data_IF_873942528232
#
_entry.id   IF_873942528232
#
_cell.length_a   1.000
_cell.length_b   1.000
_cell.length_c   1.000
_cell.angle_alpha   90.00
_cell.angle_beta   90.00
_cell.angle_gamma   90.00
#
_symmetry.space_group_name_H-M   'P 1'
#
loop_
_entity.id
_entity.type
_entity.pdbx_description
1 polymer ?
#
# COMPACT_ATOMS: atom_id res chain seq x y z
N UNK A 1 27.85 -63.33 -30.16
CA UNK A 1 28.19 -61.95 -30.74
C UNK A 1 27.99 -61.27 -29.68
N UNK A 2 27.81 -60.40 -28.71
CA UNK A 2 27.09 -59.80 -27.98
C UNK A 2 26.91 -58.40 -28.51
N UNK A 3 25.93 -57.64 -29.04
CA UNK A 3 25.61 -56.78 -29.60
C UNK A 3 25.34 -55.87 -28.05
N UNK A 4 26.16 -54.58 -28.07
CA UNK A 4 26.92 -53.38 -27.22
C UNK A 4 25.70 -52.62 -27.50
N UNK A 5 24.58 -52.45 -26.59
CA UNK A 5 24.17 -51.15 -26.32
C UNK A 5 24.90 -50.05 -26.01
N UNK A 6 24.63 -49.12 -26.91
CA UNK A 6 25.14 -47.44 -26.46
C UNK A 6 24.30 -46.77 -25.79
N UNK A 7 24.41 -46.61 -24.25
CA UNK A 7 23.29 -46.01 -23.48
C UNK A 7 23.48 -44.31 -24.51
N UNK A 8 22.05 -44.17 -24.70
CA UNK A 8 21.27 -43.03 -25.31
C UNK A 8 21.22 -41.92 -24.50
N UNK A 9 21.93 -41.35 -23.76
CA UNK A 9 21.91 -40.66 -22.38
C UNK A 9 21.01 -39.32 -23.35
N UNK A 10 19.70 -39.97 -23.59
CA UNK A 10 18.89 -38.32 -23.63
C UNK A 10 19.15 -37.38 -22.57
N UNK A 11 19.65 -36.23 -22.81
CA UNK A 11 20.16 -35.31 -21.97
C UNK A 11 18.94 -34.74 -22.21
N UNK A 12 17.96 -34.06 -20.78
CA UNK A 12 16.88 -33.30 -21.36
C UNK A 12 17.18 -32.07 -21.19
N UNK A 13 17.35 -31.70 -22.34
CA UNK A 13 17.62 -30.30 -22.58
C UNK A 13 16.48 -29.20 -21.49
N UNK A 14 16.47 -29.14 -20.41
CA UNK A 14 15.81 -28.12 -19.54
C UNK A 14 16.16 -26.96 -19.91
N UNK A 15 15.71 -25.85 -20.28
CA UNK A 15 15.89 -24.50 -20.57
C UNK A 15 16.30 -23.85 -19.32
N UNK A 16 17.20 -23.11 -19.14
CA UNK A 16 17.44 -22.65 -18.07
C UNK A 16 16.33 -21.41 -16.94
N UNK A 17 16.32 -21.89 -16.05
CA UNK A 17 15.48 -20.53 -15.93
C UNK A 17 15.50 -18.87 -16.48
N UNK A 18 17.74 -18.77 -16.69
CA UNK A 18 17.52 -17.35 -16.98
C UNK A 18 17.57 -17.18 -17.90
N UNK A 19 17.27 -18.10 -19.17
CA UNK A 19 16.51 -17.53 -20.80
C UNK A 19 15.37 -17.29 -20.40
N UNK A 20 14.17 -17.49 -19.58
CA UNK A 20 13.06 -16.63 -19.31
C UNK A 20 13.36 -15.56 -18.80
N UNK A 21 14.50 -15.33 -17.78
CA UNK A 21 14.33 -13.90 -16.82
C UNK A 21 15.20 -12.87 -18.09
N UNK A 22 16.12 -13.39 -18.91
CA UNK A 22 16.56 -12.35 -20.18
C UNK A 22 15.50 -12.29 -21.42
N UNK A 23 14.73 -13.33 -21.64
CA UNK A 23 13.66 -13.01 -22.48
C UNK A 23 12.68 -12.17 -22.15
N UNK A 24 11.90 -11.78 -20.76
CA UNK A 24 11.38 -10.94 -19.60
C UNK A 24 11.97 -9.39 -19.89
N UNK A 25 12.97 -9.35 -19.74
CA UNK A 25 13.76 -7.95 -19.50
C UNK A 25 14.22 -7.45 -21.28
N UNK A 26 14.27 -8.44 -22.02
CA UNK A 26 14.85 -7.93 -23.29
C UNK A 26 13.01 -7.65 -23.84
N UNK A 27 11.99 -8.03 -23.15
CA UNK A 27 10.39 -7.38 -23.56
C UNK A 27 10.43 -6.66 -23.00
N UNK A 28 10.40 -6.09 -21.69
CA UNK A 28 10.83 -4.82 -21.06
C UNK A 28 11.54 -3.94 -21.95
N UNK A 29 12.48 -3.99 -22.57
CA UNK A 29 12.76 -2.91 -22.82
C UNK A 29 11.90 -2.43 -24.13
N UNK A 30 10.93 -3.14 -24.62
CA UNK A 30 9.77 -2.86 -25.89
C UNK A 30 9.03 -1.60 -25.34
N UNK A 31 8.43 -1.77 -23.72
CA UNK A 31 8.11 -1.06 -22.71
C UNK A 31 8.42 0.67 -21.94
N UNK A 32 9.43 0.47 -22.28
CA UNK A 32 10.73 1.65 -21.79
C UNK A 32 10.33 2.64 -22.49
N UNK A 33 9.88 4.05 -21.63
CA UNK A 33 9.55 5.42 -22.53
C UNK A 33 10.42 6.26 -23.12
N UNK A 34 10.26 6.50 -24.46
CA UNK A 34 11.24 7.26 -25.18
C UNK A 34 11.22 8.69 -24.93
N UNK A 35 11.04 9.11 -24.09
CA UNK A 35 11.11 10.45 -23.68
C UNK A 35 10.95 10.80 -22.35
N UNK A 36 11.75 11.62 -21.50
CA UNK A 36 11.79 11.68 -19.92
C UNK A 36 10.12 12.44 -19.60
N UNK A 37 9.93 13.13 -20.21
CA UNK A 37 8.31 13.64 -19.96
C UNK A 37 7.75 12.30 -19.74
N UNK A 38 7.57 11.14 -20.55
CA UNK A 38 6.58 9.77 -20.80
C UNK A 38 7.44 9.25 -19.65
N UNK A 39 9.13 9.32 -18.84
CA UNK A 39 9.07 8.54 -18.01
C UNK A 39 8.69 8.84 -16.93
N UNK A 40 8.61 10.50 -16.22
CA UNK A 40 8.29 11.14 -15.60
C UNK A 40 6.76 11.14 -15.07
N UNK A 41 5.57 10.85 -16.25
CA UNK A 41 4.26 10.77 -15.92
C UNK A 41 4.22 9.27 -15.71
N UNK A 42 4.71 8.27 -16.01
CA UNK A 42 4.39 7.05 -15.84
C UNK A 42 5.02 6.86 -14.35
N UNK A 43 6.21 7.21 -13.47
CA UNK A 43 6.35 7.32 -12.34
C UNK A 43 5.63 8.01 -11.25
N UNK A 44 5.14 9.00 -11.85
CA UNK A 44 3.72 9.54 -10.93
C UNK A 44 2.57 8.94 -10.77
N UNK A 45 2.79 8.25 -12.25
CA UNK A 45 1.29 7.37 -11.75
C UNK A 45 1.60 6.26 -10.95
N UNK A 46 2.98 5.63 -10.95
CA UNK A 46 3.26 4.38 -9.83
C UNK A 46 3.30 5.27 -8.02
N UNK A 47 3.01 6.58 -8.12
CA UNK A 47 3.54 6.94 -6.97
C UNK A 47 1.97 7.00 -6.84
N UNK A 48 1.04 7.32 -7.44
CA UNK A 48 -0.32 7.55 -7.01
C UNK A 48 -1.20 6.04 -6.50
N UNK A 49 -0.64 4.90 -7.54
CA UNK A 49 -0.97 3.65 -7.68
C UNK A 49 -0.45 3.18 -5.74
N UNK A 50 0.94 3.10 -5.40
CA UNK A 50 1.14 2.65 -4.19
C UNK A 50 0.61 3.30 -3.05
N UNK A 51 0.02 5.13 -3.36
CA UNK A 51 -0.59 5.73 -2.62
C UNK A 51 -2.23 5.20 -2.64
N UNK A 52 -2.84 4.35 -3.35
CA UNK A 52 -4.11 4.16 -3.91
C UNK A 52 -3.98 2.59 -2.41
N UNK A 53 -3.01 2.04 -2.87
CA UNK A 53 -2.81 0.66 -2.20
C UNK A 53 -2.54 0.70 -0.81
N UNK A 54 -2.11 1.67 -0.53
CA UNK A 54 -1.52 1.95 1.29
C UNK A 54 -2.94 2.24 1.72
N UNK A 55 -3.90 3.78 1.12
CA UNK A 55 -5.37 4.37 1.27
C UNK A 55 -6.03 3.08 1.46
N UNK A 56 -6.29 1.75 0.47
CA UNK A 56 -6.77 0.65 1.07
C UNK A 56 -6.71 -0.74 1.73
N UNK A 57 -5.50 -0.74 2.08
CA UNK A 57 -4.89 -0.92 3.54
C UNK A 57 -4.89 -0.13 4.88
N UNK A 58 -5.21 1.09 4.83
CA UNK A 58 -5.77 1.58 5.97
C UNK A 58 -6.87 1.56 6.31
N UNK A 59 -8.04 1.28 4.91
CA UNK A 59 -9.64 0.92 5.64
C UNK A 59 -9.83 -0.28 5.87
N UNK A 60 -9.04 -1.12 5.45
CA UNK A 60 -8.92 -2.55 6.21
C UNK A 60 -8.89 -2.43 8.22
N UNK A 61 -8.40 -1.47 8.48
CA UNK A 61 -8.36 -0.85 10.03
C UNK A 61 -9.65 -1.31 10.87
N UNK A 62 -9.91 -2.22 11.83
CA UNK A 62 -11.09 -2.46 12.42
C UNK A 62 -10.68 -1.78 14.07
N UNK A 63 -12.06 -1.60 14.06
CA UNK A 63 -12.35 -0.74 15.67
C UNK A 63 -12.06 -2.14 16.48
N UNK A 64 -11.68 -1.90 17.81
CA UNK A 64 -11.96 -2.47 18.53
C UNK A 64 -13.63 -3.04 19.05
N UNK A 65 -14.03 -4.41 18.79
CA UNK A 65 -14.75 -4.95 19.00
C UNK A 65 -15.38 -4.52 20.60
N UNK A 66 -16.16 -3.55 20.62
CA UNK A 66 -17.26 -3.32 21.96
C UNK A 66 -18.28 -4.32 21.99
N UNK A 67 -17.82 -5.51 22.59
CA UNK A 67 -18.75 -6.19 23.02
C UNK A 67 -19.15 -5.93 24.68
N UNK A 68 -20.31 -5.08 24.92
CA UNK A 68 -20.68 -5.06 26.12
C UNK A 68 -21.77 -6.33 26.06
N UNK A 69 -20.32 -7.52 27.32
CA UNK A 69 -21.15 -8.33 27.92
C UNK A 69 -22.83 -7.96 28.47
N UNK A 70 -23.95 -7.41 28.14
CA UNK A 70 -24.86 -6.96 29.18
C UNK A 70 -25.61 -8.68 29.32
N UNK A 71 -25.24 -8.89 30.34
CA UNK A 71 -25.10 -10.04 31.68
C UNK A 71 -26.21 -8.74 32.68
N UNK A 72 -27.22 -8.98 31.77
CA UNK A 72 -28.86 -8.51 32.23
C UNK A 72 -28.76 -8.62 33.82
N UNK A 73 -28.43 -6.79 34.52
CA UNK A 73 -29.26 -6.99 35.93
C UNK A 73 -30.68 -7.11 36.30
N UNK A 74 -31.03 -8.62 35.78
CA UNK A 74 -32.39 -8.76 36.56
C UNK A 74 -32.18 -9.67 37.93
N UNK A 75 -32.90 -9.18 38.50
CA UNK A 75 -33.09 -10.03 39.91
C UNK A 75 -33.58 -11.89 40.07
N UNK A 76 -33.07 -12.81 40.95
CA UNK A 76 -33.42 -13.80 41.10
C UNK A 76 -34.57 -14.81 41.17
N UNK A 77 -34.62 -15.80 40.25
CA UNK A 77 -34.93 -16.78 40.83
C UNK A 77 -35.13 -18.43 41.30
N UNK A 78 -33.92 -18.68 41.72
CA UNK A 78 -34.08 -20.30 42.10
C UNK A 78 -34.41 -21.62 41.22
N UNK A 79 -33.16 -22.27 41.17
CA UNK A 79 -33.18 -23.69 40.94
C UNK A 79 -33.16 -24.30 39.53
N UNK A 80 -32.82 -25.67 38.85
CA UNK A 80 -31.82 -26.66 39.61
C UNK A 80 -31.21 -26.97 38.64
N UNK A 81 -30.36 -28.07 38.89
CA UNK A 81 -28.99 -29.03 38.25
C UNK A 81 -29.24 -29.55 36.66
N UNK A 82 -28.57 -29.61 36.46
CA UNK A 82 -27.65 -30.99 35.91
C UNK A 82 -26.66 -30.55 34.53
N UNK A 83 -25.64 -30.83 34.79
CA UNK A 83 -24.37 -31.80 34.27
C UNK A 83 -23.80 -31.63 32.94
N UNK A 84 -22.41 -31.93 32.47
CA UNK A 84 -21.15 -31.15 32.24
C UNK A 84 -20.62 -31.45 30.83
N UNK A 85 -19.74 -30.53 29.94
CA UNK A 85 -19.75 -30.80 28.88
C UNK A 85 -20.54 -30.62 27.55
N UNK A 86 -19.19 -29.51 26.78
CA UNK A 86 -18.25 -29.72 26.16
C UNK A 86 -18.18 -27.91 25.68
N UNK A 87 -16.92 -27.29 26.19
CA UNK A 87 -16.03 -26.39 26.56
C UNK A 87 -15.42 -26.18 24.85
N UNK A 88 -16.08 -25.41 24.32
CA UNK A 88 -15.97 -25.33 22.73
C UNK A 88 -15.59 -23.90 22.27
N UNK A 89 -15.13 -22.82 23.79
CA UNK A 89 -14.50 -21.60 23.80
C UNK A 89 -13.50 -21.42 23.01
N UNK A 90 -13.65 -22.00 21.89
CA UNK A 90 -12.34 -21.54 20.87
C UNK A 90 -12.55 -20.32 20.23
N UNK A 91 -13.09 -19.57 21.00
CA UNK A 91 -12.20 -17.99 20.31
C UNK A 91 -10.63 -18.29 20.01
N UNK A 92 -10.47 -18.78 19.30
CA UNK A 92 -9.31 -18.75 18.56
C UNK A 92 -9.03 -16.87 18.10
N UNK A 93 -7.95 -16.42 18.95
CA UNK A 93 -7.87 -15.00 19.00
C UNK A 93 -7.71 -14.51 18.07
N UNK A 94 -8.39 -13.32 17.27
CA UNK A 94 -7.54 -12.14 16.48
C UNK A 94 -7.05 -11.76 16.87
N UNK A 95 -5.78 -12.12 17.14
CA UNK A 95 -4.38 -11.32 18.14
C UNK A 95 -4.69 -9.85 17.76
N UNK A 96 -5.23 -8.99 18.51
CA UNK A 96 -4.90 -7.49 18.71
C UNK A 96 -4.70 -6.70 18.13
N UNK A 97 -4.95 -6.64 16.42
CA UNK A 97 -4.90 -5.65 15.67
C UNK A 97 -6.38 -4.44 15.85
N UNK A 98 -6.87 -4.69 16.91
CA UNK A 98 -8.14 -3.91 17.16
C UNK A 98 -7.82 -2.72 18.10
N UNK A 99 -8.11 -1.15 17.22
CA UNK A 99 -8.03 -0.15 17.62
C UNK A 99 -8.78 0.34 18.42
N UNK A 100 -8.21 1.14 19.45
CA UNK A 100 -9.30 1.98 20.94
C UNK A 100 -10.20 2.93 19.86
N UNK A 101 -11.43 3.32 20.67
CA UNK A 101 -12.24 4.58 19.83
C UNK A 101 -11.06 5.62 19.95
N UNK A 102 -10.23 5.97 20.57
CA UNK A 102 -8.96 7.39 20.07
C UNK A 102 -8.23 6.93 19.11
N UNK A 103 -7.31 5.70 19.13
CA UNK A 103 -6.94 5.23 17.67
C UNK A 103 -7.50 4.98 16.43
N UNK A 104 -8.85 5.16 16.54
CA UNK A 104 -9.67 4.68 15.69
C UNK A 104 -10.01 6.04 14.68
N UNK A 105 -10.55 7.21 16.08
CA UNK A 105 -10.31 8.67 15.12
C UNK A 105 -9.13 9.18 14.21
N UNK A 106 -8.03 8.82 15.00
CA UNK A 106 -6.67 9.28 14.43
C UNK A 106 -6.75 8.29 12.58
N UNK A 107 -6.91 6.99 12.74
CA UNK A 107 -6.97 6.24 11.86
C UNK A 107 -7.98 6.97 10.81
N UNK A 108 -9.33 7.08 11.34
CA UNK A 108 -10.25 7.71 10.01
C UNK A 108 -9.67 9.15 9.55
N UNK A 109 -9.26 10.26 10.74
CA UNK A 109 -8.31 11.30 10.60
C UNK A 109 -7.55 11.48 9.16
N UNK A 110 -6.77 10.17 9.43
CA UNK A 110 -5.32 10.14 8.24
C UNK A 110 -5.98 9.50 7.03
N UNK A 111 -7.31 8.97 6.88
CA UNK A 111 -7.52 8.05 6.00
C UNK A 111 -7.94 9.29 5.04
N UNK A 112 -8.59 10.12 5.56
CA UNK A 112 -9.18 11.09 5.13
C UNK A 112 -7.59 11.95 4.53
N UNK A 113 -6.88 12.62 4.90
CA UNK A 113 -5.89 13.51 4.42
C UNK A 113 -5.34 12.39 3.20
N UNK A 114 -4.69 10.93 3.45
CA UNK A 114 -4.59 10.57 2.49
C UNK A 114 -5.40 10.55 1.35
N UNK A 115 -6.70 10.44 0.93
CA UNK A 115 -7.47 10.36 0.28
C UNK A 115 -7.79 11.79 -0.44
N UNK A 116 -7.91 12.70 0.12
CA UNK A 116 -7.61 14.28 0.02
C UNK A 116 -5.93 13.99 -0.85
N UNK A 117 -5.42 13.77 -0.47
CA UNK A 117 -3.84 13.80 -1.33
C UNK A 117 -3.82 13.20 -2.60
N UNK A 118 -4.45 11.87 -2.55
CA UNK A 118 -4.18 11.13 -3.66
C UNK A 118 -5.11 11.87 -4.75
N UNK A 119 -5.96 12.68 -4.33
CA UNK A 119 -6.52 13.32 -5.21
C UNK A 119 -6.17 14.30 -5.84
N UNK A 120 -5.66 15.32 -5.17
CA UNK A 120 -4.57 15.99 -6.03
C UNK A 120 -3.89 15.89 -6.62
N UNK A 121 -2.91 14.38 -6.27
CA UNK A 121 -1.88 14.15 -7.09
C UNK A 121 -2.54 13.27 -8.73
N UNK A 122 -3.66 12.82 -8.35
CA UNK A 122 -4.16 12.35 -9.38
C UNK A 122 -4.78 13.47 -10.61
N UNK A 123 -5.33 14.39 -10.11
CA UNK A 123 -5.56 16.23 -10.97
C UNK A 123 -4.35 16.57 -11.32
N UNK A 124 -3.09 16.69 -10.13
CA UNK A 124 -2.21 16.76 -11.08
C UNK A 124 -1.28 16.07 -12.34
N UNK A 125 -1.53 15.03 -12.00
CA UNK A 125 -0.88 13.90 -13.25
C UNK A 125 -1.64 14.29 -14.52
N UNK A 126 -3.33 14.13 -14.24
CA UNK A 126 -4.47 14.90 -15.37
C UNK A 126 -3.93 16.49 -16.37
N UNK A 127 -3.85 17.50 -14.93
CA UNK A 127 -2.85 18.46 -15.40
C UNK A 127 -2.18 18.73 -16.34
N UNK A 128 -0.64 18.07 -16.53
CA UNK A 128 0.36 17.67 -16.61
C UNK A 128 -0.13 17.33 -17.85
N UNK A 129 -0.13 15.85 -18.11
CA UNK A 129 -0.84 15.02 -19.62
C UNK A 129 -1.63 16.01 -20.22
N UNK A 130 -2.07 16.96 -19.92
CA UNK A 130 -2.87 18.80 -20.48
C UNK A 130 -2.03 19.33 -21.20
N UNK A 131 -1.37 19.64 -20.61
CA UNK A 131 -0.30 20.32 -20.84
C UNK A 131 0.91 20.33 -21.83
N UNK A 132 1.07 18.62 -21.64
CA UNK A 132 2.14 18.21 -22.16
C UNK A 132 1.69 18.43 -23.51
N UNK A 133 0.57 18.33 -24.03
CA UNK A 133 0.02 18.42 -25.92
C UNK A 133 0.58 19.39 -26.48
N UNK A 134 0.62 20.27 -25.60
CA UNK A 134 0.67 21.75 -26.26
C UNK A 134 2.31 22.80 -25.64
N UNK A 135 2.96 21.73 -25.55
CA UNK A 135 4.68 22.25 -24.99
C UNK A 135 5.40 21.88 -26.75
N UNK A 136 6.00 23.39 -26.57
CA UNK A 136 6.85 23.63 -27.73
C UNK A 136 8.11 23.10 -27.55
N UNK A 137 8.65 22.28 -28.36
CA UNK A 137 9.88 21.65 -28.21
C UNK A 137 11.16 22.30 -28.36
N UNK A 138 11.06 23.70 -28.08
CA UNK A 138 12.56 24.74 -28.22
C UNK A 138 12.65 25.25 -27.04
N UNK A 139 11.49 24.86 -25.55
CA UNK A 139 11.32 25.53 -24.59
C UNK A 139 11.78 24.02 -23.64
N UNK A 140 12.15 22.62 -24.29
CA UNK A 140 11.75 21.41 -23.67
C UNK A 140 12.63 20.89 -21.88
N UNK A 141 14.02 21.77 -22.24
CA UNK A 141 14.81 21.90 -20.79
C UNK A 141 14.37 21.90 -19.96
N UNK A 142 13.80 23.07 -19.52
CA UNK A 142 13.11 23.75 -18.81
C UNK A 142 11.79 23.57 -18.03
N UNK A 143 11.27 22.82 -18.97
CA UNK A 143 9.69 22.19 -18.29
C UNK A 143 10.04 20.88 -18.13
N UNK A 144 11.09 20.25 -18.70
CA UNK A 144 11.47 18.97 -18.19
C UNK A 144 12.20 18.86 -16.72
N UNK A 145 12.84 19.60 -16.11
CA UNK A 145 13.54 20.39 -15.25
C UNK A 145 12.05 20.67 -14.04
N UNK A 146 11.62 21.15 -14.53
CA UNK A 146 10.25 21.69 -13.16
C UNK A 146 9.24 20.13 -13.30
N UNK A 147 9.30 19.57 -14.24
CA UNK A 147 8.37 18.44 -13.91
C UNK A 147 9.20 16.84 -12.97
N UNK A 148 10.66 17.41 -13.49
CA UNK A 148 11.45 16.37 -12.67
C UNK A 148 11.46 16.73 -11.15
N UNK A 149 11.39 17.93 -10.60
CA UNK A 149 11.52 18.66 -9.03
C UNK A 149 10.10 18.38 -9.02
N UNK A 150 9.29 18.11 -9.80
CA UNK A 150 7.33 17.67 -9.06
C UNK A 150 7.25 16.55 -8.87
N UNK A 151 7.62 15.61 -9.73
CA UNK A 151 8.01 14.30 -9.51
C UNK A 151 9.23 13.81 -8.23
N UNK A 152 9.68 14.88 -7.60
CA UNK A 152 10.43 14.59 -6.56
C UNK A 152 9.52 14.86 -4.89
N UNK A 153 9.15 15.74 -5.25
CA UNK A 153 7.94 16.10 -4.61
C UNK A 153 6.62 14.95 -4.32
N UNK A 154 6.11 14.81 -5.37
CA UNK A 154 5.20 13.68 -5.41
C UNK A 154 5.89 12.18 -5.02
N UNK A 155 7.61 11.78 -5.38
CA UNK A 155 7.77 10.57 -4.17
C UNK A 155 7.92 10.78 -3.24
N UNK A 156 8.57 12.38 -2.57
CA UNK A 156 8.27 12.38 -1.12
C UNK A 156 6.80 12.57 -0.59
N UNK A 157 5.59 12.97 -1.32
CA UNK A 157 4.70 12.58 -0.39
C UNK A 157 4.10 10.89 -0.29
N UNK A 158 4.36 10.20 -1.11
CA UNK A 158 4.21 9.00 -1.43
C UNK A 158 4.81 8.24 -0.36
N UNK A 159 6.32 8.55 -0.24
CA UNK A 159 6.79 7.90 1.44
C UNK A 159 6.61 8.57 2.71
N UNK A 160 5.92 10.06 2.68
CA UNK A 160 5.03 9.81 4.13
C UNK A 160 3.80 9.74 4.18
N UNK A 161 3.10 9.03 2.99
CA UNK A 161 1.82 8.20 3.10
C UNK A 161 1.93 7.07 3.69
N UNK A 162 3.30 6.28 2.84
CA UNK A 162 3.50 4.41 3.35
C UNK A 162 3.90 4.86 4.84
N UNK A 163 4.66 6.05 5.48
CA UNK A 163 4.97 5.80 6.89
C UNK A 163 4.06 6.19 7.50
N UNK A 164 2.99 7.27 6.84
CA UNK A 164 1.83 7.48 8.26
C UNK A 164 0.64 6.01 8.30
N UNK A 165 0.64 5.21 6.55
CA UNK A 165 0.00 4.27 6.97
C UNK A 165 0.38 2.89 7.52
N UNK A 166 1.68 2.98 7.69
CA UNK A 166 2.30 2.42 8.67
C UNK A 166 2.57 2.49 9.98
N UNK A 167 2.50 3.46 10.37
CA UNK A 167 2.03 4.05 11.83
C UNK A 167 0.92 3.96 12.25
N UNK A 168 -0.38 3.70 11.27
CA UNK A 168 -1.70 3.50 12.00
C UNK A 168 -1.99 1.88 12.62
N UNK A 169 -0.94 0.92 12.73
CA UNK A 169 -1.12 -0.28 12.97
C UNK A 169 -1.04 -0.20 14.32
N UNK A 170 -1.66 -0.72 15.33
CA UNK A 170 -1.06 -1.19 16.66
C UNK A 170 0.28 -1.28 17.27
N UNK A 171 0.58 -1.27 18.58
CA UNK A 171 0.46 0.40 19.21
C UNK A 171 0.80 1.57 18.58
N UNK A 172 -0.19 2.60 18.17
CA UNK A 172 -0.10 3.75 18.00
C UNK A 172 0.81 4.69 18.38
N UNK A 173 1.70 4.99 18.17
CA UNK A 173 3.18 6.14 19.04
C UNK A 173 2.36 7.63 18.54
N UNK A 174 0.86 8.26 19.27
CA UNK A 174 0.50 9.06 18.76
C UNK A 174 1.40 10.27 19.15
N UNK A 175 2.44 10.41 19.62
CA UNK A 175 3.59 12.18 19.40
C UNK A 175 4.03 11.61 18.41
N UNK A 176 4.35 10.35 18.02
CA UNK A 176 5.24 10.55 16.88
C UNK A 176 4.51 10.90 15.49
N UNK A 177 3.61 10.37 15.51
CA UNK A 177 1.88 10.45 14.60
C UNK A 177 2.14 12.14 14.24
N UNK A 178 2.06 12.74 15.47
CA UNK A 178 1.17 13.95 15.58
C UNK A 178 2.50 14.91 15.73
N UNK A 179 3.78 15.08 15.52
CA UNK A 179 5.05 15.31 15.29
C UNK A 179 5.05 15.36 13.55
N UNK A 180 5.24 14.04 12.94
CA UNK A 180 4.83 13.83 11.73
C UNK A 180 4.34 14.90 10.72
N UNK A 181 2.96 14.61 11.45
CA UNK A 181 1.46 15.85 10.73
C UNK A 181 2.09 17.25 10.84
N UNK A 182 2.54 17.52 12.19
CA UNK A 182 2.66 19.07 13.36
C UNK A 182 4.26 19.37 12.01
N UNK A 183 5.47 18.76 12.20
CA UNK A 183 6.22 19.17 10.92
C UNK A 183 5.91 19.24 9.63
N UNK A 184 5.16 18.80 9.12
CA UNK A 184 4.72 19.00 7.95
C UNK A 184 3.69 20.46 7.31
N UNK A 185 3.01 20.87 8.69
CA UNK A 185 2.62 22.37 8.21
C UNK A 185 3.43 23.28 8.85
N UNK A 186 4.50 23.21 9.82
CA UNK A 186 5.43 24.62 10.01
C UNK A 186 6.34 25.04 8.64
N UNK A 187 6.66 23.47 8.15
CA UNK A 187 7.80 23.83 7.44
C UNK A 187 7.00 24.73 6.18
N UNK A 188 5.51 25.07 5.94
CA UNK A 188 5.62 25.93 4.76
C UNK A 188 4.38 26.95 5.34
N UNK A 189 4.95 27.31 6.59
CA UNK A 189 4.39 28.50 7.11
C UNK A 189 5.64 29.64 7.08
#
# INVERSE_FOLDING_TARGET
MGVQDLPTKTQKLSIPPLVGTVWDACSALKKIPATNITAIGRTMTQVAVSMKDVLREMKELKPASSEPNDEASEEASVKAETDPHDSGNSSEGDWGNDLSPEEMKIAQSAIRVVSETLSVIKELIRSITGLIKHENPDNSNGFVNSLERLLKLCQGIGLQVDELGASLYPPQEFPAIKAAVGENIQHYR
#
